data_IF_834034281044
#
_entry.id   IF_834034281044
#
_cell.length_a   1.000
_cell.length_b   1.000
_cell.length_c   1.000
_cell.angle_alpha   90.00
_cell.angle_beta   90.00
_cell.angle_gamma   90.00
#
_symmetry.space_group_name_H-M   'P 1'
#
loop_
_entity.id
_entity.type
_entity.pdbx_description
1 polymer ?
#
# COMPACT_ATOMS: atom_id res chain seq x y z
N UNK A 1 -11.79 6.40 -16.34
CA UNK A 1 -12.45 4.97 -15.92
C UNK A 1 -13.83 5.44 -14.73
N UNK A 2 -14.61 4.32 -15.16
CA UNK A 2 -15.69 4.82 -14.07
C UNK A 2 -15.37 4.47 -12.80
N UNK A 3 -15.68 5.80 -11.80
CA UNK A 3 -15.94 5.30 -10.14
C UNK A 3 -15.89 3.75 -9.64
N UNK A 4 -17.13 3.13 -10.47
CA UNK A 4 -17.50 1.73 -10.24
C UNK A 4 -15.96 0.44 -10.44
N UNK A 5 -15.98 0.88 -11.60
CA UNK A 5 -14.91 0.10 -12.41
C UNK A 5 -13.37 0.40 -11.34
N UNK A 6 -13.01 1.37 -11.01
CA UNK A 6 -12.19 1.55 -10.07
C UNK A 6 -12.15 0.75 -8.93
N UNK A 7 -13.16 0.93 -8.36
CA UNK A 7 -14.05 0.34 -7.06
C UNK A 7 -13.30 -1.61 -7.15
N UNK A 8 -13.74 -2.00 -8.11
CA UNK A 8 -14.00 -3.29 -8.41
C UNK A 8 -12.33 -3.68 -8.61
N UNK A 9 -11.74 -3.25 -9.39
CA UNK A 9 -10.15 -3.10 -9.62
C UNK A 9 -9.52 -3.46 -8.05
N UNK A 10 -9.43 -2.35 -7.20
CA UNK A 10 -9.00 -2.41 -5.75
C UNK A 10 -9.10 -3.39 -4.92
N UNK A 11 -10.88 -4.18 -5.16
CA UNK A 11 -10.78 -5.44 -4.79
C UNK A 11 -10.37 -6.69 -5.02
N UNK A 12 -10.60 -6.57 -6.50
CA UNK A 12 -9.73 -7.93 -7.29
C UNK A 12 -8.49 -7.89 -6.55
N UNK A 13 -7.88 -6.73 -6.78
CA UNK A 13 -6.18 -6.95 -6.48
C UNK A 13 -5.98 -7.38 -5.13
N UNK A 14 -6.58 -7.45 -4.40
CA UNK A 14 -6.42 -7.82 -2.79
C UNK A 14 -7.24 -9.46 -2.65
N UNK A 15 -8.11 -9.56 -3.30
CA UNK A 15 -8.84 -11.11 -3.66
C UNK A 15 -7.50 -11.85 -4.19
N UNK A 16 -6.84 -11.28 -5.41
CA UNK A 16 -5.51 -11.83 -6.01
C UNK A 16 -4.65 -12.12 -5.53
N UNK A 17 -4.29 -11.21 -4.42
CA UNK A 17 -3.20 -11.93 -3.62
C UNK A 17 -3.23 -12.63 -2.55
N UNK A 18 -4.80 -13.07 -2.18
CA UNK A 18 -4.94 -13.98 -1.07
C UNK A 18 -4.75 -15.38 -1.77
N UNK A 19 -6.04 -15.34 -3.49
CA UNK A 19 -5.89 -16.63 -4.30
C UNK A 19 -4.33 -16.81 -4.22
N UNK A 20 -2.82 -16.13 -4.97
CA UNK A 20 -2.04 -16.87 -4.82
C UNK A 20 -1.56 -17.63 -3.72
N UNK A 21 -1.64 -16.82 -2.10
CA UNK A 21 -1.34 -17.93 -1.13
C UNK A 21 -2.00 -19.13 -0.97
N UNK A 22 -3.40 -18.79 -1.16
CA UNK A 22 -4.19 -20.27 -1.25
C UNK A 22 -3.92 -21.51 -2.21
N UNK A 23 -3.27 -20.76 -3.39
CA UNK A 23 -3.04 -21.84 -4.14
C UNK A 23 -1.46 -22.27 -4.58
N UNK A 24 -0.82 -21.53 -3.96
CA UNK A 24 0.70 -21.75 -4.34
C UNK A 24 1.23 -22.82 -3.30
N UNK A 25 2.28 -23.29 -3.63
CA UNK A 25 2.61 -24.32 -2.53
C UNK A 25 3.45 -24.21 -1.58
N UNK A 26 3.45 -24.28 -0.36
CA UNK A 26 4.65 -23.53 0.49
C UNK A 26 6.00 -23.34 0.61
N UNK A 27 6.57 -23.85 -0.20
CA UNK A 27 7.90 -23.67 -0.54
C UNK A 27 8.14 -23.18 -2.05
N UNK A 28 6.96 -22.64 -2.84
CA UNK A 28 7.22 -21.51 -3.98
C UNK A 28 7.03 -20.30 -3.08
N UNK A 29 6.28 -19.99 -1.90
CA UNK A 29 5.30 -18.92 -1.79
C UNK A 29 6.76 -18.08 -0.88
N UNK A 30 7.77 -18.46 -0.68
CA UNK A 30 8.81 -17.86 -0.28
C UNK A 30 9.62 -16.73 -1.23
N UNK A 31 10.13 -17.45 -2.00
CA UNK A 31 11.09 -16.68 -2.66
C UNK A 31 9.92 -15.67 -4.23
N UNK A 32 8.68 -16.19 -5.06
CA UNK A 32 7.96 -15.42 -5.47
C UNK A 32 7.19 -14.59 -4.94
N UNK A 33 6.89 -14.57 -3.47
CA UNK A 33 6.58 -13.32 -2.27
C UNK A 33 7.89 -12.15 -2.71
N UNK A 34 9.11 -12.40 -2.42
CA UNK A 34 10.29 -11.48 -2.02
C UNK A 34 10.14 -10.64 -3.33
N UNK A 35 10.10 -11.61 -4.56
CA UNK A 35 10.85 -10.83 -6.03
C UNK A 35 9.35 -10.05 -6.68
N UNK A 36 8.18 -10.60 -6.38
CA UNK A 36 6.57 -9.53 -6.02
C UNK A 36 6.89 -8.64 -5.25
N UNK A 37 6.93 -8.74 -3.58
CA UNK A 37 7.38 -7.64 -2.84
C UNK A 37 8.68 -6.24 -3.23
N UNK A 38 9.29 -7.04 -4.09
CA UNK A 38 11.17 -6.17 -5.12
C UNK A 38 10.33 -5.62 -6.15
N UNK A 39 9.65 -5.83 -7.17
CA UNK A 39 8.91 -5.86 -7.94
C UNK A 39 7.66 -4.22 -7.47
N UNK A 40 7.35 -4.58 -6.69
CA UNK A 40 6.16 -3.09 -6.14
C UNK A 40 6.86 -2.60 -5.81
N UNK A 41 8.00 -2.35 -4.55
CA UNK A 41 8.56 -1.78 -4.10
C UNK A 41 9.25 -0.82 -5.12
N UNK A 42 9.90 -1.00 -6.26
CA UNK A 42 10.59 -0.34 -7.39
C UNK A 42 9.27 0.53 -7.91
N UNK A 43 8.05 -0.57 -8.19
CA UNK A 43 7.25 0.59 -8.85
C UNK A 43 6.31 1.64 -8.20
N UNK A 44 6.10 1.59 -6.72
CA UNK A 44 5.62 2.33 -6.25
C UNK A 44 6.30 3.34 -5.87
N UNK A 45 8.01 3.08 -5.83
CA UNK A 45 8.93 4.33 -5.50
C UNK A 45 9.43 4.92 -6.74
N UNK A 46 9.25 4.32 -7.91
CA UNK A 46 9.00 5.01 -9.30
C UNK A 46 7.72 5.89 -9.63
N UNK A 47 6.80 5.49 -9.30
CA UNK A 47 5.42 6.21 -9.29
C UNK A 47 5.63 7.63 -8.03
N UNK A 48 5.84 7.71 -6.88
CA UNK A 48 6.71 8.56 -6.25
C UNK A 48 7.07 9.68 -6.25
N UNK A 49 8.60 8.94 -6.96
CA UNK A 49 9.26 10.15 -7.49
C UNK A 49 9.07 10.68 -8.92
N UNK A 50 8.53 9.90 -9.51
CA UNK A 50 8.46 10.94 -11.28
C UNK A 50 7.02 11.28 -11.33
N UNK A 51 6.08 10.73 -10.44
CA UNK A 51 4.76 11.44 -11.03
C UNK A 51 3.78 12.77 -9.15
N UNK A 52 3.94 11.35 -8.28
CA UNK A 52 3.31 12.16 -7.36
C UNK A 52 4.17 13.10 -6.47
N UNK A 53 5.44 13.11 -6.67
CA UNK A 53 6.15 14.23 -6.00
C UNK A 53 6.56 15.07 -6.63
N UNK A 54 6.46 15.39 -7.94
CA UNK A 54 6.25 16.44 -8.91
C UNK A 54 5.46 17.29 -9.01
N UNK A 55 4.45 16.30 -8.40
CA UNK A 55 2.71 17.12 -8.67
C UNK A 55 2.77 17.85 -7.16
N UNK A 56 2.80 17.37 -6.15
CA UNK A 56 2.57 17.86 -4.76
C UNK A 56 3.09 19.27 -5.17
N UNK A 57 4.81 19.44 -5.24
CA UNK A 57 5.64 20.38 -5.31
C UNK A 57 5.11 21.88 -5.87
N UNK A 58 4.24 21.16 -6.77
CA UNK A 58 3.87 22.55 -8.06
C UNK A 58 2.48 23.17 -6.97
N UNK A 59 2.18 22.69 -6.04
CA UNK A 59 1.10 23.33 -5.05
C UNK A 59 1.23 24.05 -3.97
N UNK A 60 2.07 23.24 -3.25
CA UNK A 60 2.84 24.38 -2.26
C UNK A 60 4.36 24.15 -2.09
N UNK A 61 5.37 25.13 -2.19
CA UNK A 61 6.42 24.77 -1.54
C UNK A 61 7.08 24.52 -0.31
N UNK A 62 6.57 24.92 0.45
CA UNK A 62 6.88 25.39 1.95
C UNK A 62 6.35 23.85 2.93
N UNK A 63 5.15 23.95 2.89
CA UNK A 63 4.40 22.81 3.91
C UNK A 63 4.92 21.38 3.55
N UNK A 64 4.66 21.06 2.25
CA UNK A 64 4.74 19.81 1.22
C UNK A 64 5.43 18.80 2.22
N UNK A 65 7.00 18.97 2.31
CA UNK A 65 8.29 18.42 2.74
C UNK A 65 7.58 17.82 4.26
N UNK A 66 7.01 18.47 5.31
CA UNK A 66 6.66 18.33 6.67
C UNK A 66 5.41 17.70 6.58
N UNK A 67 4.43 17.38 5.51
CA UNK A 67 2.97 16.48 5.55
C UNK A 67 3.66 14.88 4.68
N UNK A 68 4.36 15.16 3.96
CA UNK A 68 5.22 13.87 3.46
C UNK A 68 6.28 13.05 4.87
N UNK A 69 6.98 13.91 5.69
CA UNK A 69 7.36 13.66 6.81
C UNK A 69 6.12 12.76 7.70
N UNK A 70 5.35 13.78 8.00
CA UNK A 70 4.17 13.12 8.88
C UNK A 70 3.73 11.64 8.26
N UNK A 71 3.65 11.44 6.92
CA UNK A 71 2.76 10.58 6.09
C UNK A 71 4.11 9.42 6.58
N UNK A 72 5.28 9.70 6.57
CA UNK A 72 6.08 8.72 6.56
C UNK A 72 6.27 8.08 8.02
N UNK A 73 6.06 9.01 9.08
CA UNK A 73 6.15 8.59 10.47
C UNK A 73 4.88 7.92 10.95
N UNK A 74 4.09 8.38 10.61
CA UNK A 74 2.74 7.97 10.83
C UNK A 74 2.37 6.27 10.20
N UNK A 75 3.24 5.90 8.93
CA UNK A 75 3.20 4.76 8.48
C UNK A 75 3.97 3.99 9.11
N UNK A 76 5.13 4.30 10.02
CA UNK A 76 6.38 3.75 10.81
C UNK A 76 5.31 3.70 12.29
N UNK A 77 4.78 4.52 12.91
CA UNK A 77 3.77 4.18 14.15
C UNK A 77 2.64 3.09 13.51
N UNK A 78 1.99 2.91 13.12
CA UNK A 78 1.14 1.72 12.29
C UNK A 78 1.67 0.72 12.42
N UNK A 79 3.01 0.42 11.32
CA UNK A 79 3.76 -0.71 11.67
C UNK A 79 4.54 -0.87 12.83
N UNK A 80 4.80 0.12 14.02
CA UNK A 80 5.12 -0.50 15.08
C UNK A 80 3.86 -0.54 16.13
N UNK A 81 3.11 -0.30 16.20
CA UNK A 81 2.04 -1.33 17.04
C UNK A 81 1.03 -2.46 16.78
N UNK A 82 1.78 -2.75 15.10
CA UNK A 82 1.36 -3.88 14.53
C UNK A 82 2.37 -5.03 15.01
N UNK A 83 3.20 -4.50 16.01
CA UNK A 83 3.99 -6.03 16.94
C UNK A 83 5.23 -6.46 16.07
N UNK A 84 5.71 -5.75 15.24
CA UNK A 84 6.88 -5.48 14.70
C UNK A 84 7.46 -7.07 14.35
N UNK A 85 7.62 -7.40 13.20
CA UNK A 85 7.71 -9.26 12.48
C UNK A 85 9.42 -9.59 12.77
N UNK A 86 10.35 -8.53 13.93
CA UNK A 86 11.23 -8.19 13.88
C UNK A 86 12.08 -9.25 14.96
N UNK A 87 11.72 -9.10 15.81
CA UNK A 87 12.74 -9.56 17.06
C UNK A 87 11.59 -11.35 17.18
N UNK A 88 13.14 -11.52 16.65
CA UNK A 88 12.60 -13.32 16.51
C UNK A 88 13.02 -14.43 17.87
N UNK A 89 12.32 -13.80 19.00
CA UNK A 89 12.06 -14.78 20.22
C UNK A 89 10.44 -14.69 20.16
N UNK A 90 9.78 -15.83 19.19
CA UNK A 90 8.48 -16.45 19.50
C UNK A 90 8.90 -17.54 20.48
N UNK A 91 8.38 -16.65 21.49
CA UNK A 91 7.52 -17.68 22.77
C UNK A 91 6.45 -17.62 22.17
N UNK A 92 6.28 -19.19 22.08
CA UNK A 92 4.72 -19.85 21.31
C UNK A 92 3.86 -19.68 22.33
N UNK A 93 3.53 -18.24 22.77
CA UNK A 93 2.51 -17.63 23.17
C UNK A 93 1.78 -16.05 22.00
N UNK A 94 2.20 -16.32 21.01
CA UNK A 94 1.51 -14.75 20.03
C UNK A 94 0.50 -15.61 19.87
N UNK A 95 -0.60 -15.34 20.73
CA UNK A 95 -2.23 -15.70 20.06
C UNK A 95 -2.51 -15.08 19.30
N UNK A 96 -4.10 -15.11 18.22
CA UNK A 96 -4.83 -14.16 17.58
C UNK A 96 -4.61 -12.95 17.76
N UNK A 97 -3.82 -12.34 18.51
CA UNK A 97 -3.52 -10.79 19.05
C UNK A 97 -3.07 -10.05 17.40
N UNK A 98 -2.02 -10.60 16.97
CA UNK A 98 -0.93 -9.99 16.46
C UNK A 98 -1.57 -10.14 14.82
N UNK A 99 -1.99 -10.94 14.15
CA UNK A 99 -2.32 -10.71 12.94
C UNK A 99 -3.83 -9.99 12.55
N UNK A 100 -4.84 -9.53 13.93
CA UNK A 100 -5.83 -8.53 14.42
C UNK A 100 -5.14 -6.93 14.28
N UNK A 101 -3.97 -7.35 15.35
CA UNK A 101 -3.16 -5.81 15.05
C UNK A 101 -3.08 -5.22 13.42
N UNK A 102 -2.10 -6.08 13.01
CA UNK A 102 -1.76 -5.89 12.00
C UNK A 102 -2.98 -5.45 10.67
N UNK A 103 -3.56 -6.22 10.67
CA UNK A 103 -5.20 -5.83 10.37
C UNK A 103 -5.77 -4.86 10.18
N UNK A 104 -6.07 -4.07 11.48
CA UNK A 104 -6.32 -2.66 11.89
C UNK A 104 -5.59 -1.97 11.60
N UNK A 105 -4.44 -2.30 11.94
CA UNK A 105 -3.67 -0.83 10.77
C UNK A 105 -3.27 -0.55 9.69
N UNK A 106 -2.76 -1.96 9.09
CA UNK A 106 -2.75 -1.90 7.33
C UNK A 106 -4.41 -1.44 6.94
N UNK A 107 -5.59 -1.94 8.10
CA UNK A 107 -7.13 -1.42 7.36
C UNK A 107 -7.02 -0.08 7.61
N UNK A 108 -6.61 0.66 8.72
CA UNK A 108 -6.19 2.11 8.52
C UNK A 108 -5.57 3.34 7.39
N UNK A 109 -4.33 2.29 7.37
CA UNK A 109 -3.12 2.76 6.11
C UNK A 109 -4.24 2.24 4.85
N UNK A 110 -4.62 2.07 4.39
CA UNK A 110 -5.79 1.53 3.13
C UNK A 110 -6.91 2.33 3.20
N UNK A 111 -7.48 2.95 4.30
CA UNK A 111 -8.11 3.77 3.88
C UNK A 111 -7.82 5.13 3.91
N UNK A 112 -6.72 5.16 4.32
CA UNK A 112 -5.96 6.98 4.20
C UNK A 112 -5.53 6.90 2.85
N UNK A 113 -4.96 6.15 2.12
CA UNK A 113 -4.52 5.79 0.28
C UNK A 113 -5.37 6.17 -0.40
N UNK A 114 -6.89 5.62 -0.16
CA UNK A 114 -8.03 5.71 -0.61
C UNK A 114 -8.45 6.89 -0.97
N UNK A 115 -8.14 7.42 0.13
CA UNK A 115 -9.03 8.49 0.31
C UNK A 115 -8.80 9.77 -0.64
N UNK A 116 -7.99 9.96 -1.38
CA UNK A 116 -7.62 11.27 -2.34
C UNK A 116 -7.86 10.64 -4.06
N UNK A 117 -8.02 9.18 -4.02
CA UNK A 117 -8.87 8.83 -5.22
C UNK A 117 -10.38 9.38 -5.36
N UNK A 118 -10.93 8.98 -4.00
CA UNK A 118 -12.49 9.96 -4.10
C UNK A 118 -12.26 11.29 -4.51
N UNK A 119 -11.28 12.08 -4.06
CA UNK A 119 -11.48 13.35 -4.21
C UNK A 119 -11.15 13.98 -5.43
N UNK A 120 -10.55 13.09 -6.41
CA UNK A 120 -10.25 13.26 -7.93
C UNK A 120 -11.54 12.81 -8.74
N UNK A 121 -11.85 11.97 -8.21
CA UNK A 121 -13.07 11.67 -8.94
C UNK A 121 -14.49 12.07 -8.38
N UNK A 122 -14.33 12.83 -7.14
CA UNK A 122 -15.55 13.43 -7.00
C UNK A 122 -15.79 15.12 -7.34
N UNK A 123 -14.44 15.22 -8.49
CA UNK A 123 -14.16 16.61 -8.45
C UNK A 123 -13.63 17.85 -7.92
N UNK A 124 -13.78 17.30 -6.07
CA UNK A 124 -12.99 18.16 -5.26
C UNK A 124 -11.30 18.36 -5.37
N UNK A 125 -10.73 18.13 -6.43
CA UNK A 125 -8.97 17.71 -6.58
C UNK A 125 -8.88 17.95 -8.49
N UNK A 126 -9.69 18.90 -8.67
CA UNK A 126 -9.78 19.18 -10.18
C UNK A 126 -8.22 19.57 -10.57
N UNK A 127 -7.49 19.86 -9.94
CA UNK A 127 -6.12 20.73 -9.71
C UNK A 127 -4.93 19.64 -9.84
N UNK A 128 -5.09 18.43 -9.38
CA UNK A 128 -4.34 17.07 -9.47
C UNK A 128 -3.86 16.75 -10.65
N UNK A 129 -2.83 17.35 -11.70
CA UNK A 129 -2.61 17.06 -12.92
C UNK A 129 -2.77 15.55 -13.00
N UNK A 130 -1.45 15.32 -14.35
CA UNK A 130 -2.07 14.10 -15.16
C UNK A 130 -1.47 13.13 -14.26
N UNK A 131 -1.05 13.21 -12.70
CA UNK A 131 -1.06 12.11 -11.95
C UNK A 131 -2.09 11.27 -11.51
N UNK A 132 -2.99 11.35 -11.95
CA UNK A 132 -4.22 10.69 -11.36
C UNK A 132 -4.22 9.69 -11.30
N UNK A 133 -3.94 9.10 -13.14
CA UNK A 133 -3.73 7.57 -13.12
C UNK A 133 -2.30 6.80 -12.28
N UNK A 134 -1.52 7.50 -12.18
CA UNK A 134 -0.49 7.18 -11.40
C UNK A 134 -0.58 6.30 -10.22
N UNK A 135 -1.13 7.35 -9.47
CA UNK A 135 -1.74 7.45 -8.01
C UNK A 135 -2.41 5.56 -7.89
N UNK A 136 -3.70 5.50 -8.60
CA UNK A 136 -4.50 4.62 -8.51
C UNK A 136 -3.78 3.45 -9.40
N UNK A 137 -2.77 3.57 -9.96
CA UNK A 137 -1.55 2.25 -10.41
C UNK A 137 -0.65 1.89 -9.01
N UNK A 138 -0.20 3.09 -8.64
CA UNK A 138 0.60 3.23 -7.41
C UNK A 138 -0.15 1.68 -6.54
N UNK A 139 -1.41 2.09 -6.00
CA UNK A 139 -2.09 1.28 -5.13
C UNK A 139 -2.42 0.47 -5.72
N UNK A 140 -3.15 -0.13 -7.18
CA UNK A 140 -3.32 -1.25 -7.22
C UNK A 140 -2.10 -2.33 -7.53
N UNK A 141 -1.04 -1.97 -7.51
CA UNK A 141 0.19 -2.96 -8.00
C UNK A 141 0.54 -3.03 -6.12
N UNK A 142 0.16 -2.32 -5.59
CA UNK A 142 1.20 -2.46 -4.20
C UNK A 142 0.35 -3.12 -2.81
N UNK A 143 -1.19 -2.97 -3.50
CA UNK A 143 -2.03 -3.80 -3.15
C UNK A 143 -1.89 -5.72 -2.80
N UNK A 144 -1.41 -5.77 -3.92
CA UNK A 144 -1.29 -7.79 -4.23
C UNK A 144 -0.43 -8.02 -3.36
N UNK A 145 1.17 -7.22 -2.94
CA UNK A 145 1.50 -7.82 -2.18
C UNK A 145 1.70 -7.62 -0.72
N UNK A 146 0.80 -6.28 -0.33
CA UNK A 146 0.10 -6.69 0.66
C UNK A 146 -0.99 -7.79 1.35
N UNK A 147 -1.42 -7.90 0.56
CA UNK A 147 -2.54 -8.99 0.66
C UNK A 147 -2.18 -10.38 0.72
N UNK A 148 -0.98 -10.24 -0.08
CA UNK A 148 0.19 -11.89 0.13
C UNK A 148 0.44 -11.65 1.08
N UNK A 149 1.33 -10.74 2.35
CA UNK A 149 2.14 -11.17 3.37
C UNK A 149 0.91 -10.87 4.16
N UNK A 150 -0.56 -10.30 4.41
CA UNK A 150 -1.80 -10.48 5.07
C UNK A 150 -1.94 -11.91 5.17
N UNK A 151 -2.36 -12.47 4.15
CA UNK A 151 -2.80 -13.54 4.18
C UNK A 151 -2.08 -14.96 4.16
N UNK A 152 -0.70 -14.68 4.24
CA UNK A 152 0.19 -15.22 4.40
C UNK A 152 0.16 -15.47 6.34
N UNK A 153 0.54 -14.42 6.70
CA UNK A 153 0.18 -14.28 8.25
C UNK A 153 -0.77 -15.16 8.98
N UNK A 154 -2.05 -14.79 7.90
CA UNK A 154 -3.67 -15.46 8.76
C UNK A 154 -3.29 -17.18 8.58
N UNK A 155 -3.04 -17.42 7.88
CA UNK A 155 -2.81 -19.03 7.38
C UNK A 155 -1.94 -19.32 8.38
N UNK A 156 -0.49 -18.57 8.43
CA UNK A 156 0.58 -19.11 9.62
C UNK A 156 0.02 -19.68 11.26
N UNK A 157 -0.44 -18.22 11.59
CA UNK A 157 -1.13 -17.73 12.63
C UNK A 157 -2.38 -19.06 13.17
N UNK A 158 -2.68 -19.88 12.22
CA UNK A 158 -3.69 -20.85 12.95
C UNK A 158 -4.90 -20.03 12.53
N UNK A 159 -4.94 -18.98 12.13
CA UNK A 159 -6.30 -18.92 12.27
C UNK A 159 -7.61 -19.47 11.30
N UNK A 160 -7.17 -20.16 10.81
CA UNK A 160 -8.69 -21.39 9.57
C UNK A 160 -8.57 -20.50 8.16
N UNK A 161 -8.07 -20.97 7.30
CA UNK A 161 -8.39 -20.48 5.96
C UNK A 161 -9.70 -19.58 5.53
N UNK A 162 -11.04 -20.38 6.35
CA UNK A 162 -12.41 -19.18 6.37
C UNK A 162 -12.13 -18.14 6.91
N UNK A 163 -11.79 -18.12 8.10
CA UNK A 163 -11.30 -16.77 8.39
C UNK A 163 -10.60 -15.83 8.11
N UNK A 164 -9.61 -16.30 7.42
CA UNK A 164 -8.57 -15.56 6.96
C UNK A 164 -8.77 -15.27 5.82
N UNK A 165 -9.91 -15.79 4.99
CA UNK A 165 -10.43 -15.08 3.99
C UNK A 165 -11.78 -13.98 3.98
N UNK A 166 -12.52 -14.56 5.14
CA UNK A 166 -13.11 -13.11 5.94
C UNK A 166 -12.52 -12.21 6.21
N UNK A 167 -11.46 -12.24 6.64
CA UNK A 167 -10.91 -10.72 7.04
C UNK A 167 -9.85 -10.19 6.06
N UNK A 168 -9.52 -11.05 5.09
CA UNK A 168 -9.13 -10.63 3.67
C UNK A 168 -10.19 -9.66 3.24
N UNK A 169 -11.28 -10.21 2.85
CA UNK A 169 -12.30 -9.44 2.14
C UNK A 169 -12.87 -8.22 2.86
N UNK A 170 -12.59 -8.24 4.35
CA UNK A 170 -12.73 -7.03 5.19
C UNK A 170 -11.84 -5.97 5.00
N UNK A 171 -10.61 -6.69 4.53
CA UNK A 171 -9.36 -5.70 4.46
C UNK A 171 -9.65 -5.31 2.81
N UNK A 172 -9.76 -6.09 2.02
CA UNK A 172 -10.49 -5.35 0.24
C UNK A 172 -11.16 -4.32 0.19
N UNK A 173 -11.96 -4.14 1.15
CA UNK A 173 -13.36 -2.72 1.19
C UNK A 173 -12.84 -1.56 1.99
N UNK A 174 -11.13 -1.78 2.68
CA UNK A 174 -11.07 -0.69 3.16
C UNK A 174 -10.51 0.07 2.35
N UNK A 175 -9.52 0.29 1.32
CA UNK A 175 -9.29 1.09 0.28
C UNK A 175 -10.08 1.85 -0.51
N UNK A 176 -11.74 0.76 -1.00
CA UNK A 176 -12.74 1.29 -1.46
C UNK A 176 -13.16 1.79 -0.51
N UNK A 177 -13.69 1.90 0.53
CA UNK A 177 -13.77 2.89 1.82
C UNK A 177 -14.04 3.86 2.00
N UNK A 178 -12.24 4.05 2.00
CA UNK A 178 -11.90 5.48 1.56
C UNK A 178 -11.77 6.26 0.10
N UNK A 179 -12.00 5.60 -0.72
CA UNK A 179 -12.35 6.25 -2.15
C UNK A 179 -14.00 6.65 -2.10
N UNK A 180 -14.65 6.04 -1.33
CA UNK A 180 -16.48 6.44 -1.42
C UNK A 180 -16.04 7.85 -0.38
N UNK A 181 -15.41 7.73 0.96
CA UNK A 181 -15.37 8.33 1.56
C UNK A 181 -14.74 10.12 1.00
N UNK A 182 -13.88 9.76 0.39
CA UNK A 182 -13.63 10.93 -0.99
C UNK A 182 -13.82 11.32 -1.74
N UNK A 183 -14.83 10.55 -2.26
CA UNK A 183 -15.86 11.09 -3.40
C UNK A 183 -16.74 12.09 -2.75
N UNK A 184 -17.60 12.02 -1.23
CA UNK A 184 -18.58 12.73 -0.93
C UNK A 184 -17.82 13.73 0.02
N UNK A 185 -16.83 13.36 0.86
CA UNK A 185 -16.54 14.41 1.64
C UNK A 185 -15.27 15.33 0.46
N UNK A 186 -15.25 16.66 0.86
CA UNK A 186 -14.48 17.89 0.27
C UNK A 186 -13.51 18.16 2.11
N UNK A 187 -12.44 18.34 1.28
CA UNK A 187 -11.44 18.80 2.63
C UNK A 187 -11.71 19.58 2.75
N UNK A 188 -11.99 20.90 2.21
CA UNK A 188 -12.27 22.35 2.37
C UNK A 188 -13.05 22.82 3.41
N UNK A 189 -14.43 21.75 2.81
CA UNK A 189 -15.24 22.08 3.92
C UNK A 189 -14.84 21.92 5.65
N UNK A 190 -13.67 21.75 6.08
CA UNK A 190 -13.33 21.75 7.16
C UNK A 190 -12.01 22.04 7.17
N UNK A 191 -11.60 22.99 5.90
CA UNK A 191 -10.34 23.58 6.24
C UNK A 191 -9.17 23.11 5.71
N UNK A 192 -8.91 21.92 4.98
CA UNK A 192 -7.89 20.70 4.87
C UNK A 192 -7.68 21.20 3.07
N UNK A 193 -6.66 20.98 2.80
CA UNK A 193 -6.67 20.78 1.71
C UNK A 193 -6.50 19.77 1.27
N UNK A 194 -6.70 18.92 -0.17
CA UNK A 194 -6.48 17.50 -0.54
C UNK A 194 -5.17 16.88 -0.77
N UNK A 195 -4.32 18.42 -0.97
CA UNK A 195 -2.65 18.14 -1.06
C UNK A 195 -2.29 17.49 -0.13
N UNK A 196 -2.22 18.29 1.31
CA UNK A 196 -1.57 17.78 2.35
C UNK A 196 -2.25 16.41 2.71
N UNK A 197 -3.26 15.66 2.24
CA UNK A 197 -3.69 14.51 2.59
C UNK A 197 -3.17 13.84 1.72
N UNK A 198 -2.75 13.77 0.32
CA UNK A 198 -1.95 13.31 -0.84
C UNK A 198 -0.26 13.66 -0.39
N UNK A 199 0.22 14.45 0.27
CA UNK A 199 1.41 14.35 0.85
C UNK A 199 1.70 13.43 1.83
N UNK A 200 0.53 13.87 3.03
CA UNK A 200 0.67 11.95 3.84
C UNK A 200 0.81 10.56 2.79
N UNK A 201 -0.07 10.43 2.90
CA UNK A 201 0.28 9.18 1.39
C UNK A 201 1.28 8.82 0.56
N UNK A 202 1.86 10.03 0.34
CA UNK A 202 3.32 9.83 -0.14
C UNK A 202 4.52 9.42 0.81
N UNK A 203 4.22 10.19 1.60
CA UNK A 203 4.96 9.86 2.98
C UNK A 203 5.08 8.57 3.18
N UNK A 204 3.48 7.93 3.59
CA UNK A 204 2.81 6.59 3.74
C UNK A 204 3.61 5.53 2.55
N UNK A 205 3.92 5.80 1.19
CA UNK A 205 4.04 4.96 0.39
C UNK A 205 6.18 5.33 0.02
N UNK A 206 6.66 6.06 0.27
CA UNK A 206 7.93 6.31 0.55
C UNK A 206 7.99 5.19 1.86
N UNK A 207 7.61 5.17 3.11
CA UNK A 207 7.92 4.33 4.12
C UNK A 207 8.26 2.94 3.30
N UNK A 208 6.68 2.51 3.01
CA UNK A 208 6.37 1.42 2.56
C UNK A 208 8.05 0.42 1.51
N UNK A 209 7.73 1.82 0.59
CA UNK A 209 8.36 1.01 -0.31
C UNK A 209 9.98 0.99 -0.25
N UNK A 210 10.48 1.77 0.53
CA UNK A 210 11.91 2.03 0.95
C UNK A 210 12.15 0.75 1.88
N UNK A 211 11.10 0.36 2.84
CA UNK A 211 10.94 -0.79 4.10
C UNK A 211 11.26 -2.20 2.91
N UNK A 212 10.41 -2.21 1.99
CA UNK A 212 10.11 -3.12 1.14
C UNK A 212 11.62 -3.44 0.11
N UNK A 213 12.23 -2.72 -0.07
CA UNK A 213 13.80 -2.75 -0.88
C UNK A 213 14.80 -3.32 0.11
N UNK A 214 14.60 -3.00 1.14
CA UNK A 214 16.00 -2.57 2.18
C UNK A 214 15.38 -4.37 3.05
N UNK A 215 14.13 -4.75 3.24
CA UNK A 215 14.00 -5.96 3.97
C UNK A 215 13.86 -6.79 3.18
N UNK A 216 14.05 -6.94 2.04
CA UNK A 216 14.01 -8.04 0.69
C UNK A 216 15.57 -8.49 0.11
N UNK A 217 16.41 -7.70 1.19
CA UNK A 217 17.79 -7.95 1.25
C UNK A 217 18.32 -8.82 2.01
N UNK A 218 19.41 -9.81 1.47
CA UNK A 218 19.83 -10.65 2.71
C UNK A 218 21.15 -10.42 2.63
N UNK A 219 21.65 -10.33 3.57
CA UNK A 219 22.86 -9.76 4.38
C UNK A 219 23.63 -8.99 3.42
N UNK A 220 23.35 -7.80 2.96
CA UNK A 220 23.12 -6.56 2.51
C UNK A 220 24.27 -6.98 0.86
N UNK A 221 23.54 -7.99 0.36
CA UNK A 221 23.88 -7.96 -1.24
C UNK A 221 22.54 -7.97 -2.08
N UNK A 222 22.63 -6.91 -2.86
CA UNK A 222 21.49 -6.96 -3.91
C UNK A 222 22.03 -8.40 -4.71
N UNK A 223 20.61 -8.76 -4.40
CA UNK A 223 20.54 -9.87 -5.84
C UNK A 223 20.17 -9.56 -7.43
N UNK A 224 20.65 -9.84 -8.19
CA UNK A 224 20.71 -8.94 -9.45
C UNK A 224 19.10 -9.49 -9.99
N UNK A 225 18.76 -11.09 -9.67
CA UNK A 225 16.99 -10.65 -10.15
C UNK A 225 16.26 -10.24 -8.94
N UNK A 226 16.06 -9.24 -8.08
CA UNK A 226 15.73 -8.50 -7.32
C UNK A 226 16.26 -7.16 -7.68
N UNK A 227 17.20 -6.88 -8.02
CA UNK A 227 17.39 -5.30 -8.75
C UNK A 227 16.19 -5.23 -9.94
N UNK A 228 17.04 -6.44 -11.07
CA UNK A 228 15.69 -6.71 -12.19
C UNK A 228 14.68 -6.33 -12.04
N UNK A 229 14.02 -6.81 -10.60
CA UNK A 229 12.38 -6.66 -10.53
C UNK A 229 11.97 -5.54 -10.13
N UNK A 230 12.90 -4.51 -9.54
CA UNK A 230 13.07 -3.20 -8.97
C UNK A 230 12.31 -2.52 -10.34
N UNK A 231 13.99 -2.84 -11.41
CA UNK A 231 14.22 -1.79 -12.48
C UNK A 231 12.73 -2.47 -13.58
N UNK A 232 12.28 -3.47 -13.69
CA UNK A 232 11.16 -3.37 -14.21
C UNK A 232 9.90 -3.15 -13.61
N UNK A 233 9.67 -2.83 -12.43
CA UNK A 233 8.41 -2.53 -11.59
C UNK A 233 8.51 -0.90 -12.13
N UNK A 234 9.84 -0.39 -11.77
CA UNK A 234 9.73 0.92 -12.03
C UNK A 234 9.69 1.28 -13.47
N UNK A 235 10.35 0.93 -14.60
CA UNK A 235 10.09 0.95 -15.71
C UNK A 235 8.64 0.25 -16.36
N UNK A 236 7.59 -0.23 -15.61
CA UNK A 236 6.22 -0.26 -15.68
C UNK A 236 5.71 0.76 -15.17
N UNK A 237 6.23 1.38 -14.41
CA UNK A 237 5.45 2.69 -13.82
C UNK A 237 5.32 3.69 -14.20
N UNK A 238 6.74 4.13 -15.32
CA UNK A 238 7.08 5.27 -16.38
C UNK A 238 6.29 5.00 -17.73
N UNK A 239 5.78 3.54 -18.18
CA UNK A 239 5.17 3.39 -19.56
C UNK A 239 3.37 3.64 -19.18
N UNK A 240 3.05 3.27 -17.71
CA UNK A 240 1.41 2.86 -17.42
C UNK A 240 0.78 4.44 -16.87
N UNK A 241 1.79 5.54 -16.39
CA UNK A 241 1.84 6.90 -15.69
C UNK A 241 2.21 7.73 -16.66
#
# INVERSE_FOLDING_TARGET
MSFILLQVFLILSVLLGGLLVSYLKANYKRHTIKLTLAFSGGFLLAIVFCHLLPDLYQHDFETTGLYILIGFLLQLILEYFSGGIEHGHTDSKAGLSVPLTLFIALSIHSIIEGFPLGNVEGGHASHIGHGHGSLFWGILFHQIPVAIALMSLFVDSNMGIRKSWLFLILFALTTPLGAVIGLYVNPEDVGLDVHVILAIVVGMFLHISTTIIFETSENHRINLLKLICILVGGGLAMFLS
#
